data_IF_559597796506
#
_entry.id   IF_559597796506
#
_cell.length_a   1.000
_cell.length_b   1.000
_cell.length_c   1.000
_cell.angle_alpha   90.00
_cell.angle_beta   90.00
_cell.angle_gamma   90.00
#
_symmetry.space_group_name_H-M   'P 1'
#
loop_
_entity.id
_entity.type
_entity.pdbx_description
1 polymer ?
#
# COMPACT_ATOMS: atom_id res chain seq x y z
N UNK A 1 -10.32 -0.14 -9.25
CA UNK A 1 -9.98 -1.59 -8.95
C UNK A 1 -9.05 -2.32 -9.62
N UNK A 2 -9.16 -2.39 -10.93
CA UNK A 2 -8.02 -2.97 -12.00
C UNK A 2 -6.90 -2.10 -11.76
N UNK A 3 -6.79 -0.57 -12.07
CA UNK A 3 -5.61 0.10 -11.90
C UNK A 3 -4.91 -0.15 -10.82
N UNK A 4 -5.73 -0.45 -9.14
CA UNK A 4 -4.65 -0.69 -7.86
C UNK A 4 -4.46 -1.97 -8.07
N UNK A 5 -5.02 -3.00 -8.41
CA UNK A 5 -4.46 -4.09 -8.88
C UNK A 5 -3.03 -4.58 -9.44
N UNK A 6 -3.38 -3.92 -10.66
CA UNK A 6 -1.87 -3.41 -11.39
C UNK A 6 -1.01 -2.47 -10.66
N UNK A 7 -1.13 -1.35 -9.89
CA UNK A 7 -0.15 -0.91 -9.25
C UNK A 7 0.26 -1.59 -8.52
N UNK A 8 -0.15 -2.33 -7.55
CA UNK A 8 0.24 -3.00 -6.34
C UNK A 8 0.84 -4.52 -6.70
N UNK A 9 0.66 -5.04 -7.84
CA UNK A 9 1.70 -5.84 -8.84
C UNK A 9 3.37 -5.42 -9.05
N UNK A 10 3.04 -3.97 -9.39
CA UNK A 10 4.10 -3.58 -9.82
C UNK A 10 5.15 -2.95 -8.81
N UNK A 11 4.51 -2.05 -8.06
CA UNK A 11 4.83 -1.98 -6.15
C UNK A 11 5.15 -3.11 -6.11
N UNK A 12 5.10 -4.65 -5.44
CA UNK A 12 5.49 -5.89 -5.33
C UNK A 12 6.39 -6.29 -6.01
N UNK A 13 6.63 -6.26 -7.43
CA UNK A 13 7.60 -6.87 -8.08
C UNK A 13 8.92 -5.98 -7.86
N UNK A 14 8.61 -4.27 -7.80
CA UNK A 14 9.80 -3.59 -7.80
C UNK A 14 10.32 -3.70 -6.46
N UNK A 15 9.62 -4.04 -5.00
CA UNK A 15 10.11 -4.49 -3.73
C UNK A 15 10.72 -5.85 -3.91
N UNK A 16 10.37 -6.90 -4.91
CA UNK A 16 11.12 -7.85 -4.50
C UNK A 16 12.60 -8.00 -5.57
N UNK A 17 12.81 -7.10 -6.45
CA UNK A 17 13.62 -6.72 -7.19
C UNK A 17 15.04 -6.18 -6.44
N UNK A 18 14.26 -4.89 -5.71
CA UNK A 18 14.98 -4.16 -5.10
C UNK A 18 15.59 -4.77 -3.76
N UNK A 19 15.01 -5.14 -3.28
CA UNK A 19 15.04 -6.12 -1.44
C UNK A 19 15.97 -7.67 -1.70
N UNK A 20 16.28 -8.04 -2.91
CA UNK A 20 16.86 -9.22 -3.49
C UNK A 20 17.89 -8.80 -4.03
N UNK A 21 18.26 -7.81 -4.64
CA UNK A 21 19.31 -7.22 -4.75
C UNK A 21 20.39 -6.25 -3.83
N UNK A 22 19.76 -5.64 -2.61
CA UNK A 22 20.42 -5.29 -1.60
C UNK A 22 21.17 -6.00 -0.60
N UNK A 23 22.24 -6.37 -0.89
CA UNK A 23 22.65 -7.44 0.39
C UNK A 23 23.15 -6.91 1.58
N UNK A 24 23.50 -5.27 1.38
CA UNK A 24 23.53 -4.36 2.59
C UNK A 24 22.56 -3.84 3.23
N UNK A 25 21.76 -4.08 3.96
CA UNK A 25 20.07 -3.25 3.92
C UNK A 25 20.13 -1.60 4.60
N UNK A 26 21.20 -1.30 4.65
CA UNK A 26 21.64 0.40 4.70
C UNK A 26 22.30 1.09 3.49
N UNK A 27 23.30 0.27 3.25
CA UNK A 27 24.08 0.85 2.55
C UNK A 27 24.02 0.48 0.77
N UNK A 28 23.30 -0.67 0.88
CA UNK A 28 23.19 -0.70 -1.06
C UNK A 28 22.45 0.02 -1.42
N UNK A 29 22.25 0.36 -2.84
CA UNK A 29 21.41 1.17 -3.46
C UNK A 29 20.91 0.34 -4.84
N UNK A 30 19.93 0.64 -4.94
CA UNK A 30 18.90 0.50 -6.30
C UNK A 30 18.19 1.23 -7.31
N UNK A 31 18.49 1.36 -8.26
CA UNK A 31 18.16 2.64 -9.31
C UNK A 31 16.27 2.21 -9.24
N UNK A 32 15.80 1.12 -9.40
CA UNK A 32 14.29 1.36 -8.74
C UNK A 32 14.14 1.77 -8.08
N UNK A 33 14.51 1.68 -6.95
CA UNK A 33 14.44 2.19 -5.21
C UNK A 33 14.38 3.82 -5.38
N UNK A 34 15.44 4.61 -6.34
CA UNK A 34 14.92 5.81 -6.43
C UNK A 34 13.86 6.24 -7.79
N UNK A 35 13.50 5.87 -8.99
CA UNK A 35 13.01 5.91 -9.68
C UNK A 35 11.06 5.66 -9.68
N UNK A 36 11.23 4.32 -8.93
CA UNK A 36 9.79 4.06 -8.60
C UNK A 36 8.90 4.96 -7.92
N UNK A 37 9.41 5.45 -6.43
CA UNK A 37 8.80 6.34 -6.23
C UNK A 37 7.93 7.45 -6.73
N UNK A 38 8.90 7.76 -7.88
CA UNK A 38 8.47 9.07 -8.05
C UNK A 38 7.26 8.70 -9.62
N UNK A 39 7.48 7.26 -10.11
CA UNK A 39 6.05 6.46 -10.70
C UNK A 39 5.04 6.78 -9.76
N UNK A 40 5.05 6.19 -8.90
CA UNK A 40 3.73 5.91 -7.66
C UNK A 40 3.47 7.31 -7.39
N UNK A 41 3.82 8.11 -7.08
CA UNK A 41 3.23 9.38 -6.49
C UNK A 41 1.56 9.84 -7.59
N UNK A 42 1.57 9.99 -8.85
CA UNK A 42 0.72 9.94 -9.65
C UNK A 42 -0.33 9.35 -9.39
N UNK A 43 -0.25 7.88 -9.64
CA UNK A 43 -1.00 6.76 -8.88
C UNK A 43 -1.91 7.26 -7.54
N UNK A 44 -0.94 7.41 -6.36
CA UNK A 44 -1.54 7.97 -5.32
C UNK A 44 -2.70 8.92 -5.45
N UNK A 45 -2.18 10.12 -5.90
CA UNK A 45 -3.23 11.28 -6.37
C UNK A 45 -4.39 10.96 -6.98
N UNK A 46 -4.29 9.77 -8.13
CA UNK A 46 -5.16 9.37 -9.01
C UNK A 46 -6.12 8.27 -8.29
N UNK A 47 -5.63 7.72 -7.50
CA UNK A 47 -6.18 6.69 -6.14
C UNK A 47 -7.00 7.43 -5.58
N UNK A 48 -6.93 8.68 -4.66
CA UNK A 48 -7.56 9.27 -4.02
C UNK A 48 -8.80 10.09 -4.53
N UNK A 49 -8.28 10.40 -5.58
CA UNK A 49 -9.53 10.89 -6.84
C UNK A 49 -10.30 10.34 -7.13
N UNK A 50 -10.28 8.96 -7.76
CA UNK A 50 -11.04 7.98 -7.98
C UNK A 50 -11.94 7.42 -6.94
N UNK A 51 -11.39 7.08 -5.42
CA UNK A 51 -11.87 7.09 -4.21
C UNK A 51 -13.12 7.75 -4.18
N UNK A 52 -12.58 9.40 -3.94
CA UNK A 52 -13.62 10.23 -3.74
C UNK A 52 -15.13 10.23 -4.93
N UNK A 53 -14.85 10.04 -5.78
CA UNK A 53 -15.83 10.02 -7.66
C UNK A 53 -16.40 8.75 -7.11
N UNK A 54 -15.85 7.31 -6.67
CA UNK A 54 -16.42 6.25 -6.31
C UNK A 54 -17.71 6.17 -5.18
N UNK A 55 -16.76 7.45 -3.43
CA UNK A 55 -18.19 7.92 -2.84
C UNK A 55 -19.14 8.79 -3.21
N UNK A 56 -19.07 9.82 -4.29
CA UNK A 56 -19.94 10.76 -4.67
C UNK A 56 -21.05 10.02 -5.40
N UNK A 57 -20.93 9.01 -6.46
CA UNK A 57 -21.63 8.22 -7.26
C UNK A 57 -22.15 6.79 -6.23
N UNK A 58 -21.82 6.75 -5.37
CA UNK A 58 -22.93 5.44 -4.30
C UNK A 58 -23.23 6.57 -3.46
N UNK A 59 -23.24 7.79 -3.25
CA UNK A 59 -24.32 8.39 -2.05
C UNK A 59 -25.26 8.76 -3.70
N UNK A 60 -24.85 9.06 -4.82
CA UNK A 60 -26.09 9.48 -5.77
C UNK A 60 -27.11 8.07 -6.26
N UNK A 61 -26.37 7.58 -6.24
CA UNK A 61 -27.17 5.91 -6.64
C UNK A 61 -28.08 5.11 -5.53
N UNK A 62 -27.44 5.74 -3.76
CA UNK A 62 -28.30 5.51 -2.69
C UNK A 62 -29.39 6.24 -2.37
N UNK A 63 -29.08 7.44 -2.93
CA UNK A 63 -29.77 8.71 -1.91
C UNK A 63 -30.87 9.00 -3.56
N UNK A 64 -31.60 7.60 -4.18
CA UNK A 64 -32.86 7.61 -5.28
C UNK A 64 -34.11 7.83 -5.02
N UNK A 65 -34.58 8.51 -3.08
CA UNK A 65 -35.36 9.18 -2.75
C UNK A 65 -35.09 10.14 -2.56
N UNK A 66 -35.54 11.33 -3.37
CA UNK A 66 -36.01 12.46 -2.63
C UNK A 66 -35.49 13.78 -2.42
N UNK A 67 -33.81 13.63 -1.89
CA UNK A 67 -33.26 14.89 -1.52
C UNK A 67 -32.33 15.30 -2.77
N UNK A 68 -32.25 16.48 -2.97
CA UNK A 68 -31.12 17.29 -3.88
C UNK A 68 -29.75 17.28 -3.86
N UNK A 69 -28.98 16.86 -4.57
CA UNK A 69 -27.71 16.71 -4.67
C UNK A 69 -27.00 17.32 -3.43
N UNK A 70 -26.01 16.83 -2.37
CA UNK A 70 -25.29 17.40 -1.75
C UNK A 70 -24.17 18.32 -2.51
N UNK A 71 -24.08 19.25 -1.74
CA UNK A 71 -22.68 21.19 -2.22
C UNK A 71 -21.28 19.72 -2.17
N UNK A 72 -20.31 20.03 -2.94
CA UNK A 72 -19.28 19.21 -3.41
C UNK A 72 -18.50 19.08 -2.09
N UNK A 73 -18.41 20.34 -0.86
CA UNK A 73 -17.86 20.36 0.10
C UNK A 73 -18.77 19.32 1.00
N UNK A 74 -19.74 19.28 1.34
CA UNK A 74 -20.89 18.23 2.05
C UNK A 74 -20.15 16.68 1.99
N UNK A 75 -20.46 16.45 0.43
CA UNK A 75 -20.01 14.94 0.26
C UNK A 75 -18.29 14.76 0.57
N UNK A 76 -17.12 16.04 -0.08
CA UNK A 76 -16.41 15.70 0.54
C UNK A 76 -16.00 15.65 1.84
N UNK A 77 -16.69 16.32 2.88
CA UNK A 77 -16.95 16.24 4.27
C UNK A 77 -16.99 14.92 4.75
N UNK A 78 -18.24 14.26 4.26
CA UNK A 78 -18.63 13.43 4.40
C UNK A 78 -17.61 12.11 3.87
N UNK A 79 -16.51 12.10 2.85
CA UNK A 79 -16.06 11.13 2.27
C UNK A 79 -14.87 10.93 3.39
N UNK A 80 -14.11 12.02 3.68
CA UNK A 80 -13.30 12.51 4.93
C UNK A 80 -13.71 12.03 6.17
N UNK A 81 -14.74 11.83 6.62
CA UNK A 81 -15.17 11.02 7.59
C UNK A 81 -15.49 9.71 7.62
N UNK A 82 -15.89 9.13 6.03
CA UNK A 82 -16.30 7.48 6.36
C UNK A 82 -15.05 6.78 6.08
N UNK A 83 -14.14 7.34 5.58
CA UNK A 83 -13.58 6.79 4.95
C UNK A 83 -11.63 7.69 5.52
N UNK A 84 -11.81 7.89 6.22
CA UNK A 84 -10.73 9.21 7.12
C UNK A 84 -9.34 8.01 6.64
N UNK A 85 -9.11 6.89 7.79
CA UNK A 85 -8.18 6.21 7.36
C UNK A 85 -7.50 6.18 6.17
N UNK A 86 -8.35 5.31 5.34
CA UNK A 86 -7.37 5.30 3.50
C UNK A 86 -7.35 6.90 3.17
N UNK A 87 -7.54 7.60 3.15
CA UNK A 87 -7.61 9.20 2.80
C UNK A 87 -6.20 9.89 3.52
N UNK A 88 -6.22 9.36 4.75
CA UNK A 88 -4.66 9.95 5.58
C UNK A 88 -3.63 9.08 5.13
N UNK A 89 -4.19 7.47 4.72
CA UNK A 89 -2.97 6.37 4.65
C UNK A 89 -2.14 7.30 2.57
N UNK A 90 -3.01 7.16 2.26
CA UNK A 90 -2.40 8.06 1.14
C UNK A 90 -1.88 9.27 1.04
N UNK A 91 -2.80 9.93 1.60
CA UNK A 91 -2.39 11.47 2.28
C UNK A 91 -0.49 11.28 2.34
N UNK A 92 -0.29 10.82 3.84
CA UNK A 92 0.83 10.08 4.76
C UNK A 92 1.74 9.64 3.24
N UNK A 93 1.34 8.43 2.42
CA UNK A 93 2.11 8.21 1.56
C UNK A 93 3.01 9.18 0.54
N UNK A 94 2.08 10.16 0.00
CA UNK A 94 2.65 10.85 -0.73
C UNK A 94 3.54 12.19 -0.26
N UNK A 95 2.98 12.57 0.92
CA UNK A 95 3.67 14.08 2.00
C UNK A 95 4.26 13.51 3.14
N UNK A 96 4.53 12.39 3.19
CA UNK A 96 5.38 12.14 4.50
C UNK A 96 6.72 10.73 3.80
N UNK A 97 5.93 9.66 3.10
CA UNK A 97 6.62 8.93 3.08
C UNK A 97 7.65 9.26 1.50
N UNK A 98 6.89 9.46 0.59
CA UNK A 98 7.62 9.79 -0.54
C UNK A 98 8.68 10.75 -0.27
N UNK A 99 8.80 12.27 0.67
CA UNK A 99 10.15 13.31 1.16
C UNK A 99 11.03 11.95 2.16
N UNK A 100 10.44 11.39 2.42
CA UNK A 100 11.33 10.65 3.25
C UNK A 100 12.22 9.82 2.17
N UNK A 101 11.48 9.06 1.47
CA UNK A 101 12.08 7.96 0.49
C UNK A 101 13.20 8.44 -0.59
N UNK A 102 12.63 9.44 -0.82
CA UNK A 102 13.63 10.42 -2.06
C UNK A 102 14.69 11.27 -1.97
N UNK A 103 14.04 12.45 -0.98
CA UNK A 103 15.17 13.73 -0.59
C UNK A 103 15.46 13.37 1.05
N UNK A 104 14.89 12.52 2.17
CA UNK A 104 16.02 12.71 3.02
C UNK A 104 16.76 11.09 3.41
N UNK A 105 16.06 10.14 2.28
CA UNK A 105 16.92 9.07 2.21
C UNK A 105 18.59 9.11 2.14
N UNK A 106 19.06 10.01 1.56
CA UNK A 106 20.28 10.27 1.31
C UNK A 106 20.91 8.84 0.40
N UNK A 107 20.12 8.40 0.01
CA UNK A 107 20.36 6.96 -0.84
C UNK A 107 21.00 5.74 0.09
N UNK A 108 20.58 5.82 1.40
CA UNK A 108 20.41 4.61 2.37
C UNK A 108 19.23 3.90 2.40
N UNK A 109 19.36 2.46 3.06
CA UNK A 109 18.07 1.95 3.33
C UNK A 109 17.22 1.73 1.98
N UNK A 110 17.55 1.08 0.99
CA UNK A 110 16.74 1.07 -0.09
C UNK A 110 16.37 -0.87 -0.31
N UNK A 111 17.00 -1.26 0.88
CA UNK A 111 16.26 -2.96 1.40
C UNK A 111 14.93 -2.73 2.12
N UNK A 112 14.66 -1.69 2.69
CA UNK A 112 13.67 -1.33 3.69
C UNK A 112 12.78 -0.79 3.04
N UNK A 113 12.92 0.18 1.75
CA UNK A 113 11.88 0.77 0.87
C UNK A 113 11.77 -0.55 -0.02
N UNK A 114 12.28 -1.41 -0.37
CA UNK A 114 11.74 -2.85 -1.57
C UNK A 114 10.58 -3.41 -0.36
N UNK A 115 11.47 -4.01 0.34
CA UNK A 115 10.47 -4.62 1.63
C UNK A 115 8.75 -3.67 1.40
N UNK A 116 9.57 -2.57 2.34
CA UNK A 116 7.79 -2.35 2.63
C UNK A 116 6.94 -2.06 0.98
N UNK A 117 8.02 -1.79 -0.07
CA UNK A 117 6.86 -2.06 -1.36
C UNK A 117 6.10 -3.43 -1.96
N UNK A 118 6.92 -4.20 -1.20
CA UNK A 118 6.14 -5.63 -1.19
C UNK A 118 4.90 -5.75 -0.08
N UNK A 119 4.67 -4.88 0.66
CA UNK A 119 3.15 -4.82 1.40
C UNK A 119 2.01 -4.92 0.62
N UNK A 120 2.00 -3.94 -0.78
CA UNK A 120 1.21 -3.90 -1.69
C UNK A 120 0.87 -5.32 -2.35
N UNK A 121 1.26 -6.59 -2.14
CA UNK A 121 1.15 -7.97 -2.92
C UNK A 121 -0.41 -8.14 -2.68
N UNK A 122 -1.23 -7.87 -1.05
CA UNK A 122 -2.38 -8.42 -0.59
C UNK A 122 -3.54 -7.31 -1.45
N UNK A 123 -2.95 -6.29 -2.22
CA UNK A 123 -3.85 -5.64 -2.18
C UNK A 123 -4.82 -6.21 -3.46
N UNK A 124 -4.23 -7.00 -4.57
CA UNK A 124 -4.90 -7.41 -5.75
C UNK A 124 -5.97 -8.43 -5.07
N UNK A 125 -5.51 -9.34 -4.34
CA UNK A 125 -6.16 -10.35 -3.27
C UNK A 125 -7.79 -9.56 -3.01
N UNK A 126 -6.85 -8.65 -2.63
CA UNK A 126 -8.36 -7.65 -1.52
C UNK A 126 -9.76 -7.43 -3.32
N UNK A 127 -9.10 -6.83 -4.15
CA UNK A 127 -9.52 -6.66 -5.32
C UNK A 127 -10.60 -7.39 -6.06
N UNK A 128 -9.60 -8.21 -6.07
CA UNK A 128 -10.30 -9.85 -7.03
C UNK A 128 -11.23 -10.18 -6.05
N UNK A 129 -11.37 -10.47 -4.69
CA UNK A 129 -12.18 -10.34 -3.41
C UNK A 129 -14.02 -10.07 -4.08
N UNK A 130 -13.47 -8.83 -3.65
CA UNK A 130 -14.57 -7.61 -4.26
C UNK A 130 -14.82 -7.68 -5.35
N UNK A 131 -14.49 -8.02 -6.52
CA UNK A 131 -15.07 -8.69 -7.94
C UNK A 131 -16.10 -9.68 -7.93
N UNK A 132 -15.19 -11.33 -7.44
CA UNK A 132 -15.96 -12.42 -7.11
C UNK A 132 -17.26 -11.83 -6.62
N UNK A 133 -17.23 -11.18 -5.61
CA UNK A 133 -18.37 -10.56 -4.67
C UNK A 133 -19.61 -10.04 -5.49
N UNK A 134 -19.30 -9.54 -6.62
CA UNK A 134 -20.17 -8.29 -7.41
C UNK A 134 -20.53 -9.57 -8.35
N UNK A 135 -19.88 -10.22 -8.67
CA UNK A 135 -20.59 -11.31 -9.51
C UNK A 135 -21.19 -12.79 -8.82
N UNK A 136 -21.37 -12.29 -7.90
CA UNK A 136 -22.30 -13.48 -6.77
C UNK A 136 -21.58 -14.59 -6.83
N UNK A 137 -20.23 -14.90 -7.13
CA UNK A 137 -19.45 -15.81 -6.80
C UNK A 137 -18.46 -16.27 -5.24
N UNK A 138 -19.24 -15.99 -5.05
CA UNK A 138 -18.72 -16.09 -3.30
C UNK A 138 -18.72 -17.63 -2.82
N UNK A 139 -19.43 -18.08 -3.65
CA UNK A 139 -19.40 -19.94 -3.26
C UNK A 139 -18.54 -20.54 -3.78
N UNK A 140 -17.83 -20.15 -4.99
CA UNK A 140 -16.66 -20.96 -5.86
C UNK A 140 -15.60 -21.33 -4.89
N UNK A 141 -14.80 -22.60 -5.07
CA UNK A 141 -13.29 -22.73 -4.94
C UNK A 141 -12.13 -21.59 -4.75
N UNK A 142 -12.95 -21.09 -6.56
CA UNK A 142 -12.17 -19.67 -6.64
C UNK A 142 -11.96 -18.43 -5.59
N UNK A 143 -13.12 -17.98 -4.59
CA UNK A 143 -13.36 -17.36 -3.79
C UNK A 143 -12.79 -17.41 -2.59
N UNK A 144 -12.79 -19.21 -2.38
CA UNK A 144 -12.52 -19.65 -0.79
C UNK A 144 -10.46 -19.16 -1.43
N UNK A 145 -9.95 -20.07 -2.61
CA UNK A 145 -8.54 -19.96 -2.57
C UNK A 145 -8.06 -17.88 -2.77
N UNK A 146 -8.92 -17.96 -3.24
CA UNK A 146 -8.28 -16.00 -3.53
C UNK A 146 -8.24 -15.75 -1.93
N UNK A 147 -9.47 -15.82 -0.95
CA UNK A 147 -9.22 -15.71 0.52
C UNK A 147 -8.23 -16.23 1.17
N UNK A 148 -7.84 -17.26 0.96
CA UNK A 148 -6.59 -18.24 1.50
C UNK A 148 -5.00 -17.46 0.63
N UNK A 149 -5.33 -16.81 0.01
CA UNK A 149 -3.83 -16.31 -0.84
C UNK A 149 -3.75 -14.86 0.11
N UNK A 150 -5.01 -14.08 -0.17
CA UNK A 150 -4.94 -13.18 0.66
C UNK A 150 -4.85 -13.26 2.14
N UNK A 151 -4.74 -13.99 3.18
CA UNK A 151 -4.71 -14.25 4.37
C UNK A 151 -3.40 -14.14 4.59
N UNK A 152 -2.33 -15.00 3.69
CA UNK A 152 -1.01 -15.64 3.75
C UNK A 152 -0.18 -14.11 2.79
N UNK A 153 -0.91 -13.69 2.06
CA UNK A 153 0.09 -12.27 1.76
C UNK A 153 -0.36 -11.39 2.44
N UNK A 154 -1.09 -11.05 3.19
CA UNK A 154 -1.63 -9.98 4.36
C UNK A 154 -0.42 -10.39 5.84
N UNK A 155 -0.07 -11.88 5.69
CA UNK A 155 0.37 -12.47 7.11
C UNK A 155 2.02 -11.76 6.61
N UNK A 156 2.48 -12.36 5.96
CA UNK A 156 3.93 -12.29 5.13
C UNK A 156 4.32 -11.28 4.87
N UNK A 157 3.58 -10.14 4.06
CA UNK A 157 3.74 -9.07 3.78
C UNK A 157 3.54 -8.00 3.90
N UNK A 158 2.62 -8.06 5.49
CA UNK A 158 2.45 -6.78 6.21
C UNK A 158 2.99 -7.13 7.98
N UNK A 159 2.14 -8.31 8.43
CA UNK A 159 2.63 -8.77 9.69
C UNK A 159 3.80 -9.20 9.97
N UNK A 160 4.87 -9.88 9.24
CA UNK A 160 5.53 -10.47 9.68
C UNK A 160 6.69 -9.77 9.15
N UNK A 161 6.54 -8.75 7.93
CA UNK A 161 7.32 -7.91 7.41
C UNK A 161 7.60 -7.05 7.98
N UNK A 162 7.71 -6.23 8.71
CA UNK A 162 8.44 -5.84 9.90
C UNK A 162 9.19 -6.29 11.12
N UNK A 163 8.47 -7.56 11.77
CA UNK A 163 9.69 -8.33 12.58
C UNK A 163 10.88 -8.78 11.64
N UNK A 164 10.80 -9.02 10.43
CA UNK A 164 11.77 -9.41 9.38
C UNK A 164 12.83 -7.84 9.50
N UNK A 165 12.15 -6.66 8.89
CA UNK A 165 13.04 -5.65 8.87
C UNK A 165 14.09 -5.81 9.94
N UNK A 166 13.50 -5.61 11.30
CA UNK A 166 14.05 -5.59 12.23
C UNK A 166 14.94 -6.79 12.70
N UNK A 167 15.06 -8.13 12.54
CA UNK A 167 15.72 -8.88 12.18
C UNK A 167 17.19 -8.86 11.64
N UNK A 168 16.26 -8.14 10.28
CA UNK A 168 17.53 -8.37 9.03
C UNK A 168 18.44 -7.26 9.18
N UNK A 169 17.90 -5.95 10.17
CA UNK A 169 18.97 -4.94 10.45
C UNK A 169 19.92 -5.57 11.69
N UNK A 170 19.23 -6.12 12.67
CA UNK A 170 20.01 -6.24 13.49
C UNK A 170 21.06 -7.63 13.30
N UNK A 171 20.68 -8.53 12.54
CA UNK A 171 21.37 -9.41 12.50
C UNK A 171 22.99 -8.52 11.28
N UNK A 172 22.86 -7.76 10.49
CA UNK A 172 24.12 -7.01 10.35
C UNK A 172 24.51 -6.01 11.22
N UNK A 173 24.23 -5.50 11.94
CA UNK A 173 24.64 -4.79 13.05
C UNK A 173 24.93 -5.52 14.17
N UNK A 174 25.07 -6.74 14.65
CA UNK A 174 25.51 -8.14 15.52
C UNK A 174 24.53 -7.82 16.72
N UNK A 175 23.37 -6.63 16.46
CA UNK A 175 22.50 -6.21 17.96
C UNK A 175 21.24 -7.38 17.75
N UNK A 176 20.85 -7.73 18.96
CA UNK A 176 19.71 -8.57 19.69
C UNK A 176 18.32 -7.87 19.13
N UNK A 177 17.28 -8.69 18.39
CA UNK A 177 16.10 -7.72 18.17
C UNK A 177 15.27 -6.55 18.74
N UNK A 178 15.22 -6.38 20.27
CA UNK A 178 15.33 -6.04 21.42
C UNK A 178 15.80 -4.61 21.18
N UNK A 179 17.21 -4.38 20.92
CA UNK A 179 17.89 -2.78 20.89
C UNK A 179 17.90 -2.46 19.54
N UNK A 180 17.13 -3.36 18.53
CA UNK A 180 17.18 -2.60 17.38
C UNK A 180 16.59 -1.24 16.68
N UNK A 181 15.15 -1.31 17.85
CA UNK A 181 14.51 0.17 17.52
C UNK A 181 15.36 1.22 18.46
N UNK A 182 16.19 1.03 19.60
CA UNK A 182 16.89 2.12 20.07
C UNK A 182 18.18 2.43 19.54
N UNK A 183 18.57 1.29 18.81
CA UNK A 183 20.04 1.46 17.55
C UNK A 183 19.82 2.32 16.32
N UNK A 184 18.61 2.49 15.78
CA UNK A 184 17.99 3.18 14.55
C UNK A 184 18.53 4.65 14.47
N UNK A 185 19.48 4.96 13.31
CA UNK A 185 20.01 6.14 13.52
C UNK A 185 18.86 7.29 13.27
#
# INVERSE_FOLDING_TARGET
RLVSSVQAVMASTAGYIISSSCHHVIDDQHWLAGTYPQFAVPYFIYDVYAMFLCHWHRGRVKGHEVAPPPSLRAAAGAYLRKDLLMVLHHAAMVLVCFPVATLWRQGKGDFFLGCLLMAELSTPFVCLGKVLILYRRQHTALHKLNGAALLVTFLLCRVLLFPYLYWAYGRQQGLPLLRVPGALP
#
